data_IF_609169771127
#
_entry.id   IF_609169771127
#
_cell.length_a   1.000
_cell.length_b   1.000
_cell.length_c   1.000
_cell.angle_alpha   90.00
_cell.angle_beta   90.00
_cell.angle_gamma   90.00
#
_symmetry.space_group_name_H-M   'P 1'
#
loop_
_entity.id
_entity.type
_entity.pdbx_description
1 polymer ?
#
# COMPACT_ATOMS: atom_id res chain seq x y z
N UNK A 1 20.49 -27.32 28.87
CA UNK A 1 19.38 -27.40 27.76
C UNK A 1 18.99 -25.51 28.03
N UNK A 2 19.03 -25.27 26.91
CA UNK A 2 18.22 -24.13 26.45
C UNK A 2 16.82 -23.86 26.63
N UNK A 3 16.44 -23.19 27.93
CA UNK A 3 15.20 -22.78 28.19
C UNK A 3 14.38 -22.61 26.99
N UNK A 4 13.19 -23.63 26.51
CA UNK A 4 12.28 -23.69 25.31
C UNK A 4 11.27 -22.55 25.36
N UNK A 5 11.31 -21.44 26.77
CA UNK A 5 10.72 -20.75 26.83
C UNK A 5 11.79 -19.47 26.31
N UNK A 6 13.09 -19.32 26.57
CA UNK A 6 14.42 -17.96 25.28
C UNK A 6 14.42 -18.48 24.27
N UNK A 7 14.03 -19.68 24.02
CA UNK A 7 13.70 -19.91 22.44
C UNK A 7 12.49 -19.18 21.50
N UNK A 8 11.65 -19.16 22.11
CA UNK A 8 10.41 -18.72 22.28
C UNK A 8 10.44 -16.97 21.83
N UNK A 9 11.08 -16.47 23.31
CA UNK A 9 11.29 -15.41 22.97
C UNK A 9 11.93 -14.46 22.16
N UNK A 10 12.85 -15.41 21.69
CA UNK A 10 13.88 -14.86 20.64
C UNK A 10 13.37 -15.29 19.34
N UNK A 11 12.50 -15.86 19.08
CA UNK A 11 11.95 -16.14 17.69
C UNK A 11 10.38 -15.30 17.58
N UNK A 12 10.08 -14.76 18.98
CA UNK A 12 9.15 -13.55 18.59
C UNK A 12 9.87 -12.40 18.32
N UNK A 13 10.51 -12.09 18.97
CA UNK A 13 11.94 -10.99 18.68
C UNK A 13 11.70 -11.13 17.38
N UNK A 14 12.58 -11.70 16.49
CA UNK A 14 12.68 -11.52 15.11
C UNK A 14 11.38 -11.69 14.47
N UNK A 15 10.38 -12.40 15.15
CA UNK A 15 8.87 -11.75 14.46
C UNK A 15 8.46 -10.32 14.44
N UNK A 16 8.73 -9.35 15.26
CA UNK A 16 8.50 -8.76 15.11
C UNK A 16 8.97 -7.64 15.15
N UNK A 17 10.18 -7.84 14.83
CA UNK A 17 11.23 -6.94 14.01
C UNK A 17 11.02 -7.41 12.50
N UNK A 18 10.59 -8.44 11.86
CA UNK A 18 10.47 -8.63 10.47
C UNK A 18 8.89 -7.90 10.03
N UNK A 19 7.62 -8.17 11.06
CA UNK A 19 6.86 -7.69 11.13
C UNK A 19 6.49 -6.07 11.11
N UNK A 20 7.64 -5.39 12.02
CA UNK A 20 7.77 -4.08 12.03
C UNK A 20 7.91 -2.97 10.93
N UNK A 21 9.00 -4.21 10.29
CA UNK A 21 9.81 -3.76 8.67
C UNK A 21 9.09 -3.59 7.62
N UNK A 22 8.71 -5.23 7.65
CA UNK A 22 7.17 -4.74 6.58
C UNK A 22 5.89 -4.17 6.73
N UNK A 23 5.74 -3.62 7.84
CA UNK A 23 4.58 -2.37 7.98
C UNK A 23 5.67 -0.87 7.55
N UNK A 24 6.61 -0.85 8.39
CA UNK A 24 7.36 0.48 7.47
C UNK A 24 7.46 0.57 6.25
N UNK A 25 7.70 -0.63 6.05
CA UNK A 25 7.78 -1.20 3.93
C UNK A 25 6.43 -0.65 3.23
N UNK A 26 5.26 -1.08 4.20
CA UNK A 26 4.05 -0.65 3.49
C UNK A 26 3.46 0.75 3.88
N UNK A 27 3.98 1.94 4.70
CA UNK A 27 3.44 2.82 5.19
C UNK A 27 4.47 3.45 3.91
N UNK A 28 5.21 3.22 3.33
CA UNK A 28 6.30 3.73 2.36
C UNK A 28 5.35 4.35 1.01
N UNK A 29 5.17 2.66 0.97
CA UNK A 29 4.04 2.53 -0.30
C UNK A 29 3.15 3.18 -0.16
N UNK A 30 2.27 2.97 0.56
CA UNK A 30 1.12 4.18 0.77
C UNK A 30 1.47 5.50 0.50
N UNK A 31 2.52 6.26 1.09
CA UNK A 31 3.03 7.52 0.98
C UNK A 31 3.28 7.78 -0.41
N UNK A 32 4.12 6.58 -0.72
CA UNK A 32 4.15 7.14 -2.58
C UNK A 32 2.83 6.80 -3.24
N UNK A 33 2.06 6.02 -3.18
CA UNK A 33 0.66 5.59 -3.90
C UNK A 33 -0.31 7.02 -3.92
N UNK A 34 -0.04 7.78 -2.64
CA UNK A 34 -0.75 8.90 -2.50
C UNK A 34 0.08 10.00 -2.83
N UNK A 35 1.04 10.07 -3.13
CA UNK A 35 1.65 11.30 -3.75
C UNK A 35 1.91 10.89 -5.52
N UNK A 36 1.80 10.27 -6.00
CA UNK A 36 1.59 9.50 -7.54
C UNK A 36 0.46 10.00 -7.52
N UNK A 37 -0.81 9.98 -6.68
CA UNK A 37 -2.71 10.25 -7.27
C UNK A 37 -2.51 11.97 -7.04
N UNK A 38 -1.73 12.71 -6.04
CA UNK A 38 -1.81 13.79 -6.10
C UNK A 38 -0.92 14.63 -6.90
N UNK A 39 0.04 13.73 -7.47
CA UNK A 39 0.60 14.60 -9.27
C UNK A 39 -0.22 14.24 -10.18
N UNK A 40 -1.54 12.78 -10.12
CA UNK A 40 -2.32 13.36 -11.42
C UNK A 40 -2.35 11.67 -12.04
N UNK A 41 -1.14 10.46 -11.40
CA UNK A 41 -1.17 9.61 -11.93
C UNK A 41 -2.24 8.49 -11.66
N UNK A 42 -3.43 8.07 -12.90
CA UNK A 42 -4.07 7.54 -13.68
C UNK A 42 -4.19 6.49 -12.05
N UNK A 43 -5.48 5.93 -11.66
CA UNK A 43 -5.33 5.25 -10.49
C UNK A 43 -5.14 4.05 -10.90
N UNK A 44 -5.09 3.59 -11.95
CA UNK A 44 -4.93 2.17 -12.66
C UNK A 44 -3.25 2.24 -13.06
N UNK A 45 -2.57 2.84 -13.08
CA UNK A 45 -1.28 3.13 -13.44
C UNK A 45 -0.93 2.37 -12.23
N UNK A 46 -1.47 3.47 -11.20
CA UNK A 46 -0.91 3.38 -9.67
C UNK A 46 -0.88 1.66 -8.99
N UNK A 47 -2.34 1.60 -9.50
CA UNK A 47 -2.46 -0.10 -9.22
C UNK A 47 -1.41 -1.08 -9.84
N UNK A 48 -1.06 -0.97 -11.21
CA UNK A 48 0.13 -1.71 -11.58
C UNK A 48 1.54 -1.73 -11.13
N UNK A 49 1.42 -0.10 -10.81
CA UNK A 49 3.07 -0.10 -10.10
C UNK A 49 3.16 0.00 -8.52
N UNK A 50 1.84 -0.85 -7.68
CA UNK A 50 1.40 -0.91 -6.04
C UNK A 50 1.43 -2.38 -6.30
N UNK A 51 1.40 -2.88 -5.29
CA UNK A 51 0.60 -4.33 -4.49
C UNK A 51 -0.49 -4.14 -3.86
N UNK A 52 -0.98 -2.90 -4.50
CA UNK A 52 -2.37 -2.45 -3.86
C UNK A 52 -3.62 -2.44 -5.01
N UNK A 53 -4.44 -3.29 -4.45
CA UNK A 53 -5.76 -3.50 -5.22
C UNK A 53 -6.33 -2.29 -5.66
N UNK A 54 -6.66 -1.57 -6.84
CA UNK A 54 -7.60 -0.59 -7.54
C UNK A 54 -9.21 -0.43 -6.26
N UNK A 55 -9.91 -0.89 -5.37
CA UNK A 55 -10.19 -0.74 -4.57
C UNK A 55 -9.79 -0.54 -3.24
N UNK A 56 -8.65 -0.75 -2.94
CA UNK A 56 -7.84 -0.47 -2.35
C UNK A 56 -7.02 1.03 -2.11
N UNK A 57 -6.57 1.50 -3.25
CA UNK A 57 -6.34 2.72 -3.87
C UNK A 57 -6.78 3.33 -3.80
N UNK A 58 -8.39 3.27 -4.39
CA UNK A 58 -9.49 4.55 -3.98
C UNK A 58 -10.26 4.74 -2.34
N UNK A 59 -10.24 3.19 -2.01
CA UNK A 59 -10.43 3.43 -0.36
C UNK A 59 -9.23 4.80 0.12
N UNK A 60 -8.36 4.62 -0.27
CA UNK A 60 -6.94 5.60 0.24
C UNK A 60 -7.26 7.37 -0.30
N UNK A 61 -7.47 6.82 -1.31
CA UNK A 61 -7.55 8.66 -2.52
C UNK A 61 -8.52 8.98 -1.62
N UNK A 62 -9.84 9.01 -1.20
CA UNK A 62 -11.08 9.20 -0.59
C UNK A 62 -11.24 9.38 0.59
N UNK A 63 -9.96 8.60 1.72
CA UNK A 63 -10.00 9.01 3.17
C UNK A 63 -9.04 10.37 3.32
N UNK A 64 -8.01 10.36 1.81
CA UNK A 64 -6.80 11.75 1.91
C UNK A 64 -7.43 12.60 0.97
N UNK A 65 -9.24 12.85 0.67
CA UNK A 65 -9.60 13.91 -0.24
C UNK A 65 -9.35 14.12 -1.11
N UNK A 66 -8.41 13.00 -2.44
CA UNK A 66 -8.02 13.41 -3.66
C UNK A 66 -8.72 13.11 -4.45
N UNK A 67 -9.64 13.94 -4.73
CA UNK A 67 -10.34 13.56 -6.34
C UNK A 67 -10.20 12.45 -7.08
N UNK A 68 -11.43 12.04 -7.39
CA UNK A 68 -11.03 10.56 -8.33
C UNK A 68 -10.53 10.98 -9.75
N UNK A 69 -9.95 10.67 -10.60
CA UNK A 69 -9.29 11.25 -11.80
C UNK A 69 -10.14 10.96 -13.00
N UNK A 70 -10.47 12.02 -13.38
CA UNK A 70 -11.48 12.10 -14.58
C UNK A 70 -11.69 11.05 -15.77
N UNK A 71 -13.04 10.36 -15.60
CA UNK A 71 -13.37 9.95 -16.57
C UNK A 71 -12.39 9.66 -18.10
N UNK A 72 -11.68 8.60 -18.12
CA UNK A 72 -10.70 8.59 -19.48
C UNK A 72 -12.07 8.70 -20.36
N UNK A 73 -11.50 9.82 -21.90
CA UNK A 73 -12.36 9.77 -22.93
C UNK A 73 -13.20 8.89 -23.06
N UNK A 74 -14.35 8.68 -23.14
CA UNK A 74 -15.32 7.67 -23.63
C UNK A 74 -15.05 7.18 -25.11
N UNK A 75 -14.56 6.05 -25.45
CA UNK A 75 -14.21 5.53 -26.43
C UNK A 75 -16.04 5.78 -27.61
N UNK A 76 -15.76 6.93 -28.51
CA UNK A 76 -17.39 7.55 -29.34
C UNK A 76 -17.06 6.18 -29.42
N UNK A 77 -17.73 5.13 -29.75
CA UNK A 77 -18.50 3.65 -30.62
C UNK A 77 -19.03 4.35 -31.68
N UNK A 78 -18.53 4.31 -32.88
CA UNK A 78 -18.78 4.96 -34.54
C UNK A 78 -19.05 3.79 -34.85
#
# INVERSE_FOLDING_TARGET
>A
MTDLRDDLAAATRRYERTDAAHEAARQEVMAAVLAALRAGVPPTEVERLSPFTSAYIRKMARAEGIPPAAPGPKRSTN
#
